data_IF_004106999851
#
_entry.id   IF_004106999851
#
_cell.length_a   1.000
_cell.length_b   1.000
_cell.length_c   1.000
_cell.angle_alpha   90.00
_cell.angle_beta   90.00
_cell.angle_gamma   90.00
#
_symmetry.space_group_name_H-M   'P 1'
#
loop_
_entity.id
_entity.type
_entity.pdbx_description
1 polymer ?
#
# COMPACT_ATOMS: atom_id res chain seq x y z
N UNK A 1 11.88 20.95 -0.42
CA UNK A 1 10.51 20.80 0.02
C UNK A 1 11.26 21.35 1.16
N UNK A 2 12.21 20.69 2.49
CA UNK A 2 12.71 21.72 3.69
C UNK A 2 12.75 22.95 3.19
N UNK A 3 12.56 24.06 2.56
CA UNK A 3 12.54 25.25 2.24
C UNK A 3 10.96 25.81 2.35
N UNK A 4 10.25 24.63 2.68
CA UNK A 4 8.76 25.14 2.69
C UNK A 4 8.31 24.62 4.14
N UNK A 5 8.88 24.63 4.58
CA UNK A 5 8.90 23.90 6.14
C UNK A 5 8.04 22.70 6.15
N UNK A 6 8.68 21.60 5.30
CA UNK A 6 7.29 20.85 4.81
C UNK A 6 8.43 19.15 4.92
N UNK A 7 7.82 18.20 5.62
CA UNK A 7 8.37 16.68 5.16
C UNK A 7 8.51 16.64 4.09
N UNK A 8 9.87 15.44 3.82
CA UNK A 8 9.57 14.72 2.73
C UNK A 8 9.82 12.86 3.01
N UNK A 9 8.81 12.18 2.93
CA UNK A 9 8.97 10.57 2.67
C UNK A 9 9.42 10.25 1.04
N UNK A 10 10.56 9.22 1.06
CA UNK A 10 10.38 8.21 -0.34
C UNK A 10 9.77 7.00 -0.10
N UNK A 11 8.54 6.71 -0.95
CA UNK A 11 8.40 5.22 -1.33
C UNK A 11 9.41 4.10 -1.80
N UNK A 12 9.75 3.26 -0.78
CA UNK A 12 10.28 2.28 -1.51
C UNK A 12 8.98 0.97 -1.74
N UNK A 13 9.68 0.14 -2.67
CA UNK A 13 9.01 -1.21 -3.44
C UNK A 13 10.20 -2.18 -3.58
N UNK A 14 9.95 -3.13 -3.21
CA UNK A 14 10.47 -4.75 -3.91
C UNK A 14 10.00 -5.23 -5.41
N UNK A 15 9.36 -4.51 -6.16
CA UNK A 15 9.13 -4.01 -7.64
C UNK A 15 7.98 -4.99 -7.71
N UNK A 16 7.57 -4.99 -8.61
CA UNK A 16 6.29 -5.40 -9.35
C UNK A 16 5.69 -7.02 -8.78
N UNK A 17 6.67 -7.74 -9.13
CA UNK A 17 6.20 -9.26 -9.05
C UNK A 17 5.31 -9.63 -10.40
N UNK A 18 4.21 -10.30 -9.95
CA UNK A 18 3.21 -11.02 -10.90
C UNK A 18 2.71 -9.73 -11.69
N UNK A 19 2.73 -8.44 -11.39
CA UNK A 19 2.26 -7.63 -12.04
C UNK A 19 2.85 -6.62 -12.81
N UNK A 20 4.01 -7.28 -13.00
CA UNK A 20 5.26 -6.70 -14.06
C UNK A 20 5.30 -7.04 -15.68
N UNK A 21 5.68 -5.94 -16.45
CA UNK A 21 5.66 -5.94 -17.94
C UNK A 21 5.80 -7.90 -17.67
N UNK A 22 5.39 -8.48 -19.20
CA UNK A 22 5.74 -10.04 -19.40
C UNK A 22 6.66 -9.63 -20.18
N UNK A 23 7.50 -8.64 -20.86
CA UNK A 23 8.68 -8.54 -21.29
C UNK A 23 9.82 -9.06 -21.10
N UNK A 24 9.84 -9.31 -20.23
CA UNK A 24 10.93 -10.01 -19.35
C UNK A 24 11.33 -11.08 -20.04
N UNK A 25 10.30 -12.00 -19.92
CA UNK A 25 9.83 -13.32 -20.35
C UNK A 25 10.51 -13.09 -22.09
N UNK A 26 10.03 -12.44 -22.56
CA UNK A 26 10.30 -12.20 -24.36
C UNK A 26 12.11 -12.37 -23.80
N UNK A 27 12.55 -11.21 -23.26
CA UNK A 27 13.49 -11.24 -23.07
C UNK A 27 14.80 -12.59 -22.93
N UNK A 28 14.03 -13.81 -22.72
CA UNK A 28 14.89 -14.77 -21.69
C UNK A 28 14.84 -14.72 -20.12
N UNK A 29 14.67 -14.11 -19.35
CA UNK A 29 14.48 -13.66 -17.97
C UNK A 29 12.87 -14.21 -17.79
N UNK A 30 13.19 -15.32 -16.75
CA UNK A 30 11.63 -16.19 -16.34
C UNK A 30 11.47 -15.27 -14.79
N UNK A 31 10.28 -14.60 -15.03
CA UNK A 31 9.83 -13.42 -13.50
C UNK A 31 9.54 -14.18 -12.54
N UNK A 32 10.07 -13.47 -11.78
CA UNK A 32 9.76 -13.75 -10.10
C UNK A 32 8.85 -13.11 -9.55
N UNK A 33 8.46 -14.42 -8.01
CA UNK A 33 7.33 -13.69 -7.27
C UNK A 33 7.35 -14.35 -6.43
N UNK A 34 6.40 -14.10 -4.61
CA UNK A 34 5.97 -14.53 -3.91
C UNK A 34 5.85 -16.16 -3.75
N UNK A 35 5.17 -17.13 -4.88
CA UNK A 35 5.69 -18.02 -5.11
C UNK A 35 5.28 -18.58 -6.47
N UNK A 36 4.99 -19.19 -6.68
CA UNK A 36 4.54 -19.61 -8.23
C UNK A 36 2.98 -18.91 -8.71
N UNK A 37 3.29 -18.26 -9.49
CA UNK A 37 1.86 -17.27 -9.83
C UNK A 37 1.85 -17.16 -11.11
N UNK A 38 0.91 -16.68 -12.33
CA UNK A 38 0.15 -16.41 -13.06
C UNK A 38 0.62 -14.59 -13.86
N UNK A 39 1.40 -14.32 -14.41
CA UNK A 39 1.33 -13.01 -14.91
C UNK A 39 -0.08 -12.46 -14.80
N UNK A 40 0.15 -11.00 -14.40
CA UNK A 40 -1.21 -10.65 -14.38
C UNK A 40 -2.01 -9.86 -15.75
N UNK A 41 -1.31 -9.71 -16.88
CA UNK A 41 -1.72 -9.16 -17.98
C UNK A 41 -1.83 -10.62 -18.62
N UNK A 42 -0.61 -11.45 -18.58
CA UNK A 42 -0.50 -12.61 -19.86
C UNK A 42 -0.62 -14.14 -18.46
N UNK A 43 -1.70 -14.25 -18.33
CA UNK A 43 -1.53 -15.62 -17.83
C UNK A 43 -1.06 -16.71 -17.86
N UNK A 44 -0.32 -16.71 -19.10
CA UNK A 44 0.11 -17.95 -19.50
C UNK A 44 1.88 -17.53 -19.43
N UNK A 45 2.18 -16.66 -19.04
CA UNK A 45 3.42 -16.13 -18.26
C UNK A 45 3.89 -17.09 -17.13
N UNK A 46 4.23 -17.54 -16.63
CA UNK A 46 4.26 -18.06 -15.08
C UNK A 46 5.95 -17.36 -14.37
N UNK A 47 4.86 -17.04 -13.37
CA UNK A 47 6.30 -16.48 -12.14
C UNK A 47 7.00 -17.07 -11.27
N UNK A 48 8.19 -17.49 -11.15
CA UNK A 48 9.12 -18.76 -10.45
C UNK A 48 9.05 -17.84 -8.75
N UNK A 49 8.73 -18.93 -8.11
CA UNK A 49 9.06 -18.22 -6.51
C UNK A 49 10.46 -17.95 -6.05
N UNK A 50 10.61 -16.62 -6.22
CA UNK A 50 12.13 -15.94 -4.88
C UNK A 50 12.90 -17.25 -3.86
N UNK A 51 13.70 -17.69 -4.10
CA UNK A 51 14.27 -18.32 -3.12
C UNK A 51 14.15 -17.91 -2.04
N UNK A 52 14.19 -18.15 -0.50
CA UNK A 52 14.88 -17.50 0.70
C UNK A 52 15.88 -16.84 0.75
N UNK A 53 17.20 -17.18 0.19
CA UNK A 53 18.21 -16.30 -0.13
C UNK A 53 18.11 -14.90 -0.61
N UNK A 54 16.90 -14.89 -2.27
CA UNK A 54 16.59 -13.86 -2.80
C UNK A 54 16.16 -12.62 -2.20
N UNK A 55 14.82 -13.46 -1.07
CA UNK A 55 14.25 -12.94 -0.34
C UNK A 55 14.77 -11.72 0.67
N UNK A 56 16.28 -12.06 0.86
CA UNK A 56 17.08 -11.76 2.41
C UNK A 56 17.59 -10.68 1.71
N UNK A 57 18.28 -11.08 0.45
CA UNK A 57 18.59 -9.92 0.00
C UNK A 57 17.95 -8.38 -0.49
N UNK A 58 16.89 -8.81 -0.90
CA UNK A 58 15.40 -7.73 -1.14
C UNK A 58 15.55 -6.97 0.55
N UNK A 59 15.10 -7.50 1.57
CA UNK A 59 15.96 -7.07 2.70
C UNK A 59 16.56 -6.24 3.06
N UNK A 60 17.93 -6.86 2.64
CA UNK A 60 19.11 -5.86 3.07
C UNK A 60 18.83 -4.71 2.02
N UNK A 61 18.20 -4.58 0.65
CA UNK A 61 17.99 -3.85 0.14
C UNK A 61 17.57 -2.48 0.98
N UNK A 62 16.67 -2.77 1.16
CA UNK A 62 15.71 -1.68 1.92
C UNK A 62 16.53 -1.18 2.86
N UNK A 63 16.68 -1.78 3.98
CA UNK A 63 17.82 -1.11 5.04
C UNK A 63 18.98 -0.30 3.97
N UNK A 64 19.64 -0.86 2.76
CA UNK A 64 20.74 0.33 2.14
C UNK A 64 19.62 1.42 0.93
N UNK A 65 18.65 1.27 0.89
CA UNK A 65 17.55 2.19 0.51
C UNK A 65 17.72 3.61 1.43
N UNK A 66 17.66 2.72 2.64
CA UNK A 66 16.42 3.79 3.01
C UNK A 66 17.88 4.73 4.35
N UNK A 67 18.87 4.13 4.19
CA UNK A 67 20.20 4.53 4.83
C UNK A 67 20.74 5.89 3.51
N UNK A 68 20.29 5.35 2.16
CA UNK A 68 20.56 6.37 1.31
C UNK A 68 19.45 7.46 1.29
N UNK A 69 18.33 7.00 1.71
CA UNK A 69 17.28 8.13 2.00
C UNK A 69 17.87 9.29 3.35
N UNK A 70 17.92 8.64 4.38
CA UNK A 70 18.76 9.47 5.52
C UNK A 70 19.40 10.16 5.27
N UNK A 71 21.00 9.72 4.70
CA UNK A 71 21.84 10.29 4.15
C UNK A 71 21.80 12.11 3.54
N UNK A 72 20.55 11.58 2.42
CA UNK A 72 20.22 12.69 1.62
C UNK A 72 19.29 13.77 2.37
N UNK A 73 19.13 13.33 3.67
CA UNK A 73 18.31 14.39 4.35
C UNK A 73 17.23 14.29 4.07
N UNK A 74 16.19 13.17 3.50
CA UNK A 74 14.67 12.37 3.46
C UNK A 74 14.20 12.10 4.67
N UNK A 75 13.59 12.39 5.28
CA UNK A 75 12.90 12.55 6.86
C UNK A 75 11.72 11.50 7.60
N UNK A 76 11.72 10.36 6.40
CA UNK A 76 11.38 9.17 6.93
C UNK A 76 10.63 8.25 4.86
N UNK A 77 10.82 6.82 5.45
CA UNK A 77 10.56 6.31 3.99
C UNK A 77 9.16 5.36 4.22
N UNK A 78 8.26 5.21 3.15
CA UNK A 78 7.51 5.01 2.79
C UNK A 78 7.54 3.29 2.38
N UNK A 79 6.72 1.69 3.02
CA UNK A 79 6.91 0.60 2.22
C UNK A 79 6.05 0.36 1.25
N UNK A 80 6.05 -0.18 0.20
CA UNK A 80 4.83 -0.04 -0.56
C UNK A 80 4.65 -1.65 -0.52
N UNK A 81 3.63 -1.79 0.53
CA UNK A 81 2.98 -3.13 1.01
C UNK A 81 1.63 -3.38 0.22
N UNK A 82 1.35 -2.70 -1.14
CA UNK A 82 -0.56 -2.79 -1.56
C UNK A 82 -0.04 -2.99 -3.26
N UNK A 83 -1.32 -3.17 -3.28
CA UNK A 83 -1.64 -3.47 -4.59
C UNK A 83 -1.69 -4.39 -5.80
N UNK A 84 -1.13 -5.33 -4.89
CA UNK A 84 -0.76 -6.53 -5.26
C UNK A 84 0.77 -7.05 -5.70
N UNK A 85 2.10 -5.86 -5.54
CA UNK A 85 2.31 -5.95 -6.23
C UNK A 85 3.78 -6.92 -5.32
N UNK A 86 5.00 -6.56 -5.15
CA UNK A 86 5.88 -7.92 -4.61
C UNK A 86 5.99 -8.21 -3.25
N UNK A 87 5.47 -6.64 -2.31
CA UNK A 87 5.39 -6.61 -0.70
C UNK A 87 4.42 -7.48 -0.58
N UNK A 88 3.62 -6.73 -1.22
CA UNK A 88 2.32 -7.68 -0.89
C UNK A 88 1.94 -8.76 -1.26
N UNK A 89 2.58 -9.27 -2.57
CA UNK A 89 2.43 -10.65 -2.53
C UNK A 89 2.74 -11.69 -1.84
N UNK A 90 3.88 -11.19 -1.43
CA UNK A 90 4.55 -11.85 0.31
C UNK A 90 3.91 -11.97 1.49
N UNK A 91 3.24 -11.27 1.64
CA UNK A 91 2.69 -10.85 2.30
C UNK A 91 1.41 -11.06 2.82
N UNK A 92 0.49 -11.72 1.52
CA UNK A 92 -1.04 -12.33 1.75
C UNK A 92 -0.71 -13.61 0.75
N UNK A 93 -1.74 -14.14 1.39
CA UNK A 93 -2.30 -15.68 1.01
C UNK A 93 -2.88 -16.12 -0.71
N UNK A 94 -3.47 -15.29 -1.27
CA UNK A 94 -3.46 -15.28 -2.64
C UNK A 94 -2.39 -15.15 -3.49
N UNK A 95 -1.10 -15.11 -3.23
CA UNK A 95 -0.21 -15.21 -3.87
C UNK A 95 1.18 -15.30 -3.29
N UNK A 96 1.12 -15.76 -1.64
CA UNK A 96 2.49 -16.34 -1.11
C UNK A 96 2.16 -17.94 -0.23
N UNK A 97 1.40 -18.69 -1.47
CA UNK A 97 1.53 -20.35 -1.17
C UNK A 97 2.75 -21.19 -0.75
N UNK A 98 3.47 -20.19 -0.15
CA UNK A 98 4.80 -21.22 0.40
C UNK A 98 4.67 -22.38 1.30
N UNK A 99 5.27 -23.52 1.00
CA UNK A 99 4.85 -24.54 1.91
C UNK A 99 6.20 -24.54 2.93
N UNK A 100 7.26 -24.04 2.59
CA UNK A 100 8.65 -24.59 3.44
C UNK A 100 9.21 -23.12 3.48
N UNK A 101 10.35 -22.78 4.14
CA UNK A 101 11.53 -21.47 4.42
C UNK A 101 10.82 -20.60 5.28
N UNK A 102 11.34 -19.71 5.64
CA UNK A 102 11.01 -18.76 6.41
C UNK A 102 10.21 -18.15 5.86
N UNK A 103 10.17 -17.52 5.12
CA UNK A 103 9.13 -16.58 4.33
C UNK A 103 7.34 -17.12 4.01
N UNK A 104 7.38 -18.43 4.38
CA UNK A 104 5.85 -19.15 4.25
C UNK A 104 4.90 -18.47 5.40
N UNK A 105 5.81 -18.12 6.19
CA UNK A 105 4.65 -16.82 7.40
C UNK A 105 4.83 -15.36 6.51
N UNK A 106 3.75 -15.55 6.37
CA UNK A 106 3.36 -14.03 5.89
C UNK A 106 4.04 -12.66 5.81
N UNK A 107 3.91 -12.38 6.87
CA UNK A 107 3.82 -11.39 8.09
C UNK A 107 5.95 -11.34 7.52
N UNK A 108 6.74 -11.67 7.75
CA UNK A 108 7.93 -12.51 8.40
C UNK A 108 8.51 -11.75 7.45
N UNK A 109 8.44 -11.24 6.02
CA UNK A 109 8.65 -10.35 5.26
C UNK A 109 9.06 -8.85 5.51
N UNK A 110 7.61 -8.37 5.71
CA UNK A 110 7.44 -7.02 6.54
C UNK A 110 7.98 -6.81 7.58
N UNK A 111 8.18 -8.12 8.45
CA UNK A 111 8.83 -7.69 9.88
C UNK A 111 10.75 -7.42 9.56
N UNK A 112 10.93 -8.10 8.91
CA UNK A 112 12.24 -8.49 8.47
C UNK A 112 12.45 -7.35 7.50
N UNK A 113 12.41 -6.44 6.83
CA UNK A 113 12.10 -5.05 6.04
C UNK A 113 12.03 -3.72 7.18
N UNK A 114 11.25 -3.65 7.89
CA UNK A 114 11.11 -3.23 8.83
C UNK A 114 12.21 -3.19 10.26
N UNK A 115 12.70 -4.15 10.45
CA UNK A 115 13.99 -4.32 11.43
C UNK A 115 15.34 -4.00 10.92
N UNK A 116 15.14 -4.12 9.91
CA UNK A 116 16.73 -3.57 8.79
C UNK A 116 16.44 -2.34 8.68
N UNK A 117 15.45 -2.03 8.73
CA UNK A 117 15.12 0.09 8.10
C UNK A 117 16.08 0.78 9.69
N UNK A 118 15.01 0.00 11.00
CA UNK A 118 15.42 0.56 12.33
C UNK A 118 16.80 0.27 12.82
N UNK A 119 17.21 -0.87 12.40
CA UNK A 119 18.53 -1.80 12.67
C UNK A 119 19.47 -0.47 12.38
N UNK A 120 19.68 -0.06 11.42
CA UNK A 120 20.63 0.88 10.05
C UNK A 120 20.06 2.20 10.37
N UNK A 121 19.04 2.63 10.22
CA UNK A 121 18.63 4.19 9.98
C UNK A 121 18.44 4.92 11.76
N UNK A 122 18.22 3.62 12.60
CA UNK A 122 17.83 4.08 14.24
C UNK A 122 16.37 3.83 14.35
N UNK A 123 15.71 4.35 15.33
CA UNK A 123 14.47 3.49 15.80
C UNK A 123 13.79 4.95 15.81
N UNK A 124 14.37 6.06 15.88
CA UNK A 124 13.77 7.51 15.71
C UNK A 124 13.47 7.79 13.90
N UNK A 125 13.78 6.90 12.93
CA UNK A 125 13.41 6.86 11.59
C UNK A 125 12.26 6.52 10.87
N UNK A 126 11.27 7.44 11.05
CA UNK A 126 9.88 7.43 10.76
C UNK A 126 9.83 6.23 9.59
N UNK A 127 8.96 5.09 9.64
CA UNK A 127 8.71 4.85 9.04
C UNK A 127 7.42 4.40 8.81
N UNK A 128 6.42 4.36 7.75
CA UNK A 128 5.09 4.32 6.87
C UNK A 128 4.80 2.93 6.56
N UNK A 129 4.05 2.48 6.86
CA UNK A 129 3.45 1.35 5.75
C UNK A 129 2.29 1.56 4.65
N UNK A 130 2.41 1.30 3.78
CA UNK A 130 1.29 1.22 3.23
C UNK A 130 0.81 -0.40 2.62
N UNK A 131 -0.80 -0.12 3.14
CA UNK A 131 -1.02 -1.42 2.81
C UNK A 131 -2.81 -1.87 2.45
N UNK A 132 -2.98 -2.29 1.55
CA UNK A 132 -4.50 -3.07 1.66
C UNK A 132 -4.56 -3.56 3.04
N UNK A 133 -5.56 -2.96 3.60
CA UNK A 133 -6.41 -3.47 4.72
C UNK A 133 -6.85 -4.86 4.60
N UNK A 134 -7.70 -4.94 3.57
CA UNK A 134 -8.46 -6.49 2.83
C UNK A 134 -8.26 -6.52 1.09
N UNK A 135 -7.82 -7.00 0.31
CA UNK A 135 -7.74 -7.70 -0.71
C UNK A 135 -9.21 -7.39 -1.62
N UNK A 136 -10.25 -7.29 -0.71
CA UNK A 136 -11.39 -7.66 -1.28
C UNK A 136 -12.13 -8.07 -2.30
N UNK A 137 -11.73 -9.66 -2.67
CA UNK A 137 -11.61 -10.39 -3.56
C UNK A 137 -12.94 -10.88 -3.63
N UNK A 138 -13.49 -11.47 -2.77
CA UNK A 138 -14.84 -12.43 -2.45
C UNK A 138 -16.02 -11.23 -2.75
N UNK A 139 -15.48 -10.19 -2.29
CA UNK A 139 -16.47 -9.04 -2.46
C UNK A 139 -17.20 -8.79 -4.05
N UNK A 140 -15.46 -8.60 -4.50
CA UNK A 140 -15.88 -8.09 -6.00
C UNK A 140 -15.97 -9.16 -7.29
N UNK A 141 -15.32 -10.14 -6.35
CA UNK A 141 -15.79 -11.65 -7.86
C UNK A 141 -16.78 -12.28 -7.35
N UNK A 142 -17.21 -12.32 -6.20
CA UNK A 142 -18.51 -13.30 -5.87
C UNK A 142 -17.63 -15.06 -5.49
N UNK A 143 -18.47 -15.56 -4.26
CA UNK A 143 -17.84 -17.19 -3.75
C UNK A 143 -17.59 -18.13 -4.90
N UNK A 144 -18.22 -18.21 -5.95
CA UNK A 144 -17.71 -18.87 -7.33
C UNK A 144 -16.72 -18.90 -7.86
N UNK A 145 -16.30 -18.05 -8.09
CA UNK A 145 -15.42 -16.91 -8.90
C UNK A 145 -13.93 -16.83 -8.52
N UNK A 146 -13.98 -16.33 -6.80
CA UNK A 146 -13.36 -16.34 -6.10
C UNK A 146 -12.56 -17.80 -5.39
N UNK A 147 -13.38 -18.66 -5.01
CA UNK A 147 -12.79 -20.33 -4.91
C UNK A 147 -11.97 -20.63 -6.05
N UNK A 148 -12.71 -20.18 -7.21
CA UNK A 148 -11.87 -20.61 -8.57
C UNK A 148 -10.23 -20.10 -9.06
N UNK A 149 -10.62 -18.95 -8.59
CA UNK A 149 -9.40 -17.97 -9.31
C UNK A 149 -8.30 -17.83 -8.16
N UNK A 150 -8.47 -17.46 -6.80
CA UNK A 150 -7.96 -16.98 -5.68
C UNK A 150 -8.25 -18.30 -4.53
N UNK A 151 -8.40 -19.09 -5.16
CA UNK A 151 -8.61 -20.74 -3.84
C UNK A 151 -9.43 -20.93 -2.81
N UNK A 152 -10.20 -19.06 -2.60
CA UNK A 152 -10.90 -19.28 -1.34
C UNK A 152 -10.33 -18.33 -0.84
N UNK A 153 -8.84 -17.61 -1.02
CA UNK A 153 -7.97 -17.45 -0.17
C UNK A 153 -7.70 -15.25 -0.60
N UNK A 154 -7.21 -14.38 0.77
CA UNK A 154 -7.50 -13.14 0.87
C UNK A 154 -7.07 -13.07 1.82
N UNK A 155 -6.38 -11.69 2.30
CA UNK A 155 -6.55 -10.76 3.08
C UNK A 155 -7.48 -10.52 4.01
N UNK A 156 -8.09 -11.10 4.68
CA UNK A 156 -9.32 -10.40 5.43
C UNK A 156 -8.99 -9.00 5.80
N UNK A 157 -10.24 -8.79 6.42
CA UNK A 157 -10.00 -7.35 7.79
C UNK A 157 -9.51 -7.47 9.00
N UNK A 158 -9.70 -8.95 8.87
CA UNK A 158 -9.19 -9.49 10.63
C UNK A 158 -7.55 -9.47 10.13
N UNK A 159 -7.07 -10.34 9.72
CA UNK A 159 -5.97 -10.17 9.43
C UNK A 159 -5.03 -9.07 8.57
N UNK A 160 -5.32 -8.23 8.33
CA UNK A 160 -5.31 -7.02 8.20
C UNK A 160 -4.73 -5.79 9.36
N UNK A 161 -5.99 -6.27 10.17
CA UNK A 161 -5.54 -5.62 11.67
C UNK A 161 -4.37 -6.43 12.37
N UNK A 162 -4.28 -7.32 12.43
CA UNK A 162 -3.31 -8.19 13.14
C UNK A 162 -1.93 -8.25 12.45
N UNK A 163 -1.71 -8.41 11.20
CA UNK A 163 -0.71 -7.60 10.24
C UNK A 163 -0.15 -6.04 11.02
N UNK A 164 -0.72 -5.80 10.68
CA UNK A 164 -0.92 -4.41 11.51
C UNK A 164 -0.27 -3.65 12.62
N UNK A 165 -0.91 -4.43 13.85
CA UNK A 165 -0.51 -4.88 15.02
C UNK A 165 0.97 -5.38 15.16
N UNK A 166 1.23 -6.35 14.20
CA UNK A 166 2.36 -6.93 14.41
C UNK A 166 3.43 -5.99 13.87
N UNK A 167 2.81 -5.32 12.92
CA UNK A 167 4.00 -4.00 12.41
C UNK A 167 4.06 -3.11 13.31
N UNK A 168 3.17 -2.10 14.30
CA UNK A 168 3.42 -1.31 14.84
C UNK A 168 4.16 -2.15 16.04
N UNK A 169 4.47 -2.98 16.14
CA UNK A 169 5.02 -4.07 17.31
C UNK A 169 6.20 -4.48 17.27
N UNK A 170 7.27 -4.03 15.55
CA UNK A 170 8.33 -4.06 14.98
C UNK A 170 8.67 -2.90 14.60
N UNK A 171 7.91 -1.82 14.75
CA UNK A 171 8.57 -0.58 14.62
C UNK A 171 8.06 0.25 13.58
N UNK A 172 7.01 0.23 12.79
CA UNK A 172 6.08 0.54 12.03
C UNK A 172 5.58 2.15 12.76
N UNK A 173 5.78 3.20 12.52
CA UNK A 173 5.75 4.78 12.74
C UNK A 173 4.11 5.05 12.04
N UNK A 174 3.42 4.86 11.85
CA UNK A 174 2.28 4.95 10.42
C UNK A 174 2.06 4.34 9.64
N UNK A 175 0.79 3.72 9.37
CA UNK A 175 -0.19 2.67 7.92
C UNK A 175 -0.75 3.92 7.52
N UNK A 176 -0.65 3.76 5.99
CA UNK A 176 -1.90 4.23 4.90
C UNK A 176 -2.28 3.05 4.54
N UNK A 177 -3.64 3.39 4.72
CA UNK A 177 -4.61 2.07 4.86
C UNK A 177 -5.59 2.22 3.19
N UNK A 178 -5.35 1.59 2.21
CA UNK A 178 -6.08 1.59 1.29
C UNK A 178 -7.07 -0.05 1.17
N UNK A 179 -8.28 -0.56 0.27
CA UNK A 179 -8.42 -1.37 -0.37
C UNK A 179 -8.44 -1.69 -1.31
N UNK A 180 -8.07 -3.47 -2.08
CA UNK A 180 -8.34 -4.01 -2.79
C UNK A 180 -6.51 -4.04 -3.58
N UNK A 181 -6.52 -4.68 -5.02
CA UNK A 181 -5.40 -4.80 -5.44
C UNK A 181 -5.58 -4.59 -6.92
N UNK A 182 -4.71 -5.27 -7.90
CA UNK A 182 -4.68 -5.42 -9.53
C UNK A 182 -5.75 -5.78 -9.70
N UNK A 183 -6.47 -7.09 -9.16
CA UNK A 183 -7.03 -8.11 -9.34
C UNK A 183 -8.75 -7.19 -9.68
N UNK A 184 -8.69 -6.19 -8.27
CA UNK A 184 -9.88 -5.70 -8.37
C UNK A 184 -9.47 -3.96 -8.11
N UNK A 185 -8.83 -3.49 -9.50
CA UNK A 185 -8.57 -2.19 -9.70
C UNK A 185 -8.97 -0.45 -9.46
N UNK A 186 -10.67 -0.83 -9.17
CA UNK A 186 -11.79 0.04 -9.21
C UNK A 186 -11.39 0.69 -7.59
N UNK A 187 -10.85 -0.54 -6.85
CA UNK A 187 -10.80 -0.02 -5.40
C UNK A 187 -9.68 0.69 -4.73
N UNK A 188 -8.07 0.44 -5.34
CA UNK A 188 -7.00 1.13 -5.17
C UNK A 188 -7.66 2.65 -5.79
N UNK A 189 -8.04 2.62 -7.37
CA UNK A 189 -8.07 4.04 -8.27
C UNK A 189 -9.34 3.66 -8.04
N UNK A 190 -10.66 4.44 -7.32
CA UNK A 190 -11.90 4.54 -7.06
C UNK A 190 -12.57 5.58 -8.22
N UNK A 191 -13.51 4.87 -9.27
CA UNK A 191 -13.43 6.17 -10.26
C UNK A 191 -14.64 6.94 -9.85
N UNK A 192 -15.11 7.82 -10.71
CA UNK A 192 -16.57 8.97 -10.06
C UNK A 192 -17.44 8.45 -9.13
N UNK A 193 -18.14 7.25 -9.83
CA UNK A 193 -19.29 6.32 -9.26
C UNK A 193 -18.87 6.11 -8.09
N UNK A 194 -18.26 6.00 -7.52
CA UNK A 194 -17.54 5.46 -6.16
C UNK A 194 -17.53 6.17 -4.88
N UNK A 195 -18.10 7.77 -5.35
CA UNK A 195 -18.25 8.71 -4.65
C UNK A 195 -19.54 8.02 -3.18
N UNK A 196 -20.09 7.62 -3.39
CA UNK A 196 -21.09 6.96 -2.12
C UNK A 196 -20.82 5.63 -1.38
N UNK A 197 -19.44 5.40 -1.49
CA UNK A 197 -18.61 4.15 -1.14
C UNK A 197 -17.75 5.12 0.43
N UNK A 198 -18.51 4.12 1.57
CA UNK A 198 -17.69 4.48 3.17
C UNK A 198 -16.32 4.10 3.20
N UNK A 199 -15.28 4.56 1.91
CA UNK A 199 -14.30 3.92 1.91
C UNK A 199 -13.17 3.84 3.14
N UNK A 200 -13.11 4.96 3.85
CA UNK A 200 -12.12 5.38 5.20
C UNK A 200 -12.86 4.52 6.10
N UNK A 201 -14.41 4.47 6.27
CA UNK A 201 -14.61 3.76 7.00
C UNK A 201 -14.54 2.28 7.22
N UNK A 202 -14.85 2.02 5.85
CA UNK A 202 -14.20 0.11 5.89
C UNK A 202 -12.89 -0.03 5.66
N UNK A 203 -11.56 1.07 6.16
CA UNK A 203 -10.33 0.59 6.00
C UNK A 203 -9.76 1.72 7.12
N UNK A 204 -9.24 2.87 6.71
CA UNK A 204 -8.51 3.45 7.96
C UNK A 204 -9.69 3.88 9.36
N UNK A 205 -10.80 4.11 9.37
CA UNK A 205 -11.76 3.97 10.46
C UNK A 205 -11.33 2.54 11.22
N UNK A 206 -11.42 1.46 10.46
CA UNK A 206 -11.57 0.36 11.20
C UNK A 206 -10.13 0.31 11.88
N UNK A 207 -8.97 0.19 11.22
CA UNK A 207 -7.78 0.35 11.79
C UNK A 207 -7.75 1.35 13.12
N UNK A 208 -8.02 2.13 12.32
CA UNK A 208 -8.22 3.13 13.74
C UNK A 208 -8.83 2.94 15.04
N UNK A 209 -10.00 2.39 15.30
CA UNK A 209 -11.00 2.08 16.07
C UNK A 209 -9.90 0.61 16.92
N UNK A 210 -9.31 -0.15 16.05
CA UNK A 210 -8.70 -1.03 16.47
C UNK A 210 -7.49 -1.10 17.24
N UNK A 211 -6.54 0.27 16.89
CA UNK A 211 -5.35 0.77 17.54
C UNK A 211 -5.58 1.27 18.87
N UNK A 212 -7.16 2.21 18.77
CA UNK A 212 -7.87 2.47 20.16
C UNK A 212 -7.70 2.22 21.14
N UNK A 213 -8.45 0.49 20.97
CA UNK A 213 -9.33 -0.30 21.76
C UNK A 213 -7.97 -1.31 22.53
N UNK A 214 -7.26 -1.28 21.38
CA UNK A 214 -5.48 -2.09 21.31
C UNK A 214 -4.93 -1.06 22.20
N UNK A 215 -4.59 -0.06 22.49
CA UNK A 215 -3.43 0.83 23.18
C UNK A 215 -2.61 1.15 22.17
N UNK A 216 -2.48 0.68 20.89
CA UNK A 216 -1.34 0.88 19.84
C UNK A 216 -1.44 2.51 19.36
N UNK A 217 0.08 3.77 19.45
CA UNK A 217 -0.16 4.04 19.13
C UNK A 217 0.91 4.74 17.99
N UNK A 218 0.45 4.11 17.10
CA UNK A 218 0.91 4.35 15.37
C UNK A 218 0.01 4.89 15.07
N UNK A 219 0.54 5.85 13.63
CA UNK A 219 -0.94 6.78 13.06
C UNK A 219 -1.21 6.23 11.93
N UNK A 220 -2.87 6.95 11.41
CA UNK A 220 -3.46 6.11 10.60
C UNK A 220 -3.93 7.24 9.45
N UNK A 221 -3.36 6.87 8.46
CA UNK A 221 -3.51 7.48 7.24
C UNK A 221 -4.57 7.30 5.86
N UNK A 222 -5.78 8.18 6.11
CA UNK A 222 -6.62 7.38 5.45
C UNK A 222 -6.44 8.08 3.91
N UNK A 223 -6.96 7.51 2.31
CA UNK A 223 -6.52 7.45 1.33
C UNK A 223 -7.92 6.89 0.65
N UNK A 224 -8.15 7.75 -0.45
CA UNK A 224 -9.24 7.24 -1.43
C UNK A 224 -10.41 8.54 -0.93
N UNK A 225 -10.98 9.13 -2.18
CA UNK A 225 -12.23 9.83 -2.40
C UNK A 225 -12.08 11.26 -1.26
N UNK A 226 -10.60 11.51 -0.63
CA UNK A 226 -10.96 12.76 0.13
C UNK A 226 -10.47 13.88 -0.61
N UNK A 227 -10.77 14.02 -1.43
CA UNK A 227 -10.31 15.63 -2.60
C UNK A 227 -11.29 16.74 -2.46
N UNK A 228 -12.35 16.49 -1.35
CA UNK A 228 -13.04 17.53 -1.20
C UNK A 228 -12.42 17.83 0.03
N UNK A 229 -12.10 19.12 0.23
CA UNK A 229 -11.74 19.53 1.73
C UNK A 229 -12.77 19.17 3.30
N UNK A 230 -14.02 19.34 2.68
CA UNK A 230 -15.08 19.36 3.71
C UNK A 230 -15.25 18.07 4.24
N UNK A 231 -14.83 16.70 3.33
CA UNK A 231 -14.45 15.09 3.53
C UNK A 231 -13.82 14.78 4.51
N UNK A 232 -12.57 15.43 3.90
CA UNK A 232 -11.33 15.26 4.78
C UNK A 232 -11.57 15.81 6.09
N UNK A 233 -11.85 16.85 6.24
CA UNK A 233 -12.07 17.75 7.71
C UNK A 233 -12.74 16.78 8.61
N UNK A 234 -14.22 15.74 8.01
CA UNK A 234 -14.87 15.20 8.84
C UNK A 234 -14.06 14.02 9.11
N UNK A 235 -13.23 13.88 8.03
CA UNK A 235 -12.90 12.09 8.37
C UNK A 235 -11.92 12.60 9.88
N UNK A 236 -11.01 13.47 9.99
CA UNK A 236 -10.23 13.88 10.74
C UNK A 236 -10.84 14.34 12.10
N UNK A 237 -12.02 14.42 12.28
CA UNK A 237 -13.22 15.30 13.24
C UNK A 237 -14.03 14.28 13.93
N UNK A 238 -13.77 12.89 13.13
CA UNK A 238 -14.74 11.63 13.51
C UNK A 238 -13.71 11.26 14.35
N UNK A 239 -12.04 11.10 14.30
CA UNK A 239 -10.98 10.89 14.50
C UNK A 239 -11.38 9.45 14.20
N UNK A 240 -11.04 8.86 12.91
CA UNK A 240 -11.55 8.14 11.91
C UNK A 240 -9.99 7.52 11.24
N UNK A 241 -9.51 8.78 11.49
CA UNK A 241 -7.71 8.80 10.69
C UNK A 241 -6.80 9.89 11.85
N UNK A 242 -5.59 9.77 11.44
CA UNK A 242 -4.81 11.11 12.10
C UNK A 242 -4.61 12.27 11.05
N UNK A 243 -4.23 11.33 9.77
CA UNK A 243 -3.64 12.27 8.67
C UNK A 243 -5.02 11.81 7.50
N UNK A 244 -4.49 11.86 6.43
CA UNK A 244 -4.77 11.94 5.05
C UNK A 244 -3.93 12.22 4.05
N UNK A 245 -4.32 11.30 2.63
CA UNK A 245 -3.62 11.18 1.89
C UNK A 245 -4.26 11.64 0.45
N UNK A 246 -3.73 12.14 -0.22
CA UNK A 246 -4.29 12.74 -1.68
C UNK A 246 -2.84 12.55 -2.69
N UNK A 247 -4.07 12.13 -4.00
CA UNK A 247 -3.38 11.51 -5.02
C UNK A 247 -3.88 12.75 -6.22
N UNK A 248 -4.33 11.81 -6.63
CA UNK A 248 -4.95 12.43 -8.01
C UNK A 248 -5.52 13.71 -7.71
N UNK A 249 -6.31 14.22 -6.36
CA UNK A 249 -6.53 15.85 -6.05
C UNK A 249 -5.54 16.83 -6.55
N UNK A 250 -4.08 16.43 -6.48
CA UNK A 250 -3.22 17.07 -6.87
C UNK A 250 -2.48 17.25 -7.44
N UNK A 251 -2.88 16.17 -8.60
CA UNK A 251 -2.92 16.14 -10.26
C UNK A 251 -3.32 17.39 -10.99
N UNK A 252 -4.46 17.39 -10.33
CA UNK A 252 -6.02 17.88 -10.61
C UNK A 252 -5.65 19.76 -10.44
N UNK A 253 -5.11 20.04 -9.46
CA UNK A 253 -5.22 21.02 -8.47
C UNK A 253 -3.88 21.35 -7.20
N UNK A 254 -2.53 21.36 -8.22
CA UNK A 254 -1.15 21.19 -7.11
C UNK A 254 -1.51 22.25 -6.55
N UNK A 255 -2.36 23.46 -6.03
CA UNK A 255 -1.79 24.37 -5.50
C UNK A 255 -3.38 24.23 -4.51
N UNK A 256 -3.79 22.81 -4.16
CA UNK A 256 -5.01 22.22 -3.20
C UNK A 256 -4.86 22.63 -2.12
N UNK A 257 -3.27 22.40 -1.45
CA UNK A 257 -3.60 22.63 -0.02
C UNK A 257 -3.31 24.10 0.11
N UNK A 258 -2.47 25.01 -0.69
CA UNK A 258 -2.72 26.76 -0.28
C UNK A 258 -3.97 26.96 -0.67
N UNK A 259 -5.10 26.73 -1.65
CA UNK A 259 -6.21 27.10 -1.60
C UNK A 259 -7.31 26.95 -0.57
N UNK A 260 -6.79 25.54 -0.07
CA UNK A 260 -7.87 25.43 1.87
C UNK A 260 -7.30 26.37 2.87
N UNK A 261 -6.16 26.37 2.88
CA UNK A 261 -5.03 27.19 3.89
C UNK A 261 -5.82 28.66 3.58
N UNK A 262 -5.80 28.63 2.61
CA UNK A 262 -6.30 30.69 2.43
C UNK A 262 -8.09 30.97 2.46
N UNK A 263 -8.83 29.50 2.58
CA UNK A 263 -9.89 29.68 2.38
C UNK A 263 -10.84 29.77 1.52
N UNK A 264 -9.70 29.68 -0.14
CA UNK A 264 -10.33 29.63 -1.19
C UNK A 264 -10.65 28.36 -1.88
N UNK A 265 -11.28 27.82 -1.05
CA UNK A 265 -12.08 25.95 -1.29
C UNK A 265 -13.09 26.21 -2.75
N UNK A 266 -13.71 27.10 -2.99
CA UNK A 266 -13.81 27.45 -4.48
C UNK A 266 -13.82 27.41 -5.43
N UNK A 267 -11.83 27.71 -5.28
CA UNK A 267 -11.29 27.88 -6.75
C UNK A 267 -10.59 26.17 -7.14
N UNK A 268 -11.06 25.88 -6.22
CA UNK A 268 -10.43 24.33 -5.84
C UNK A 268 -10.68 23.37 -7.51
N UNK A 269 -9.64 22.79 -8.54
CA UNK A 269 -9.86 22.36 -9.77
C UNK A 269 -10.10 20.38 -9.02
N UNK A 270 -11.31 20.11 -9.05
CA UNK A 270 -11.50 18.93 -8.31
C UNK A 270 -10.92 17.48 -9.93
N UNK A 271 -10.56 16.45 -8.95
CA UNK A 271 -10.56 15.54 -10.10
C UNK A 271 -11.68 14.84 -10.40
N UNK A 272 -12.04 14.75 -11.70
CA UNK A 272 -13.30 14.03 -12.44
C UNK A 272 -13.51 12.74 -11.88
N UNK A 273 -12.20 11.78 -11.74
CA UNK A 273 -12.30 10.16 -11.97
C UNK A 273 -12.30 9.76 -13.11
N UNK A 274 -12.30 10.22 -13.87
CA UNK A 274 -12.13 9.28 -15.47
C UNK A 274 -10.91 8.31 -15.68
N UNK A 275 -10.10 8.98 -14.96
CA UNK A 275 -8.49 8.06 -14.82
C UNK A 275 -7.95 8.25 -16.39
N UNK A 276 -7.97 9.05 -17.35
CA UNK A 276 -7.58 8.99 -18.78
C UNK A 276 -6.09 9.88 -18.04
N UNK A 277 -6.25 10.78 -17.96
CA UNK A 277 -5.02 11.41 -17.76
C UNK A 277 -3.77 10.99 -16.65
N UNK A 278 -3.70 10.29 -15.99
CA UNK A 278 -3.52 9.79 -14.72
C UNK A 278 -3.36 8.44 -14.88
N UNK A 279 -3.81 7.32 -15.23
CA UNK A 279 -3.58 5.76 -15.49
C UNK A 279 -3.92 5.17 -16.51
N UNK A 280 -3.98 5.83 -17.24
CA UNK A 280 -4.28 5.50 -18.78
C UNK A 280 -2.72 5.73 -19.52
N UNK A 281 -1.50 6.19 -19.15
CA UNK A 281 -0.79 6.28 -19.28
C UNK A 281 0.13 4.99 -19.00
N UNK A 282 -0.20 3.81 -17.92
CA UNK A 282 1.09 3.11 -17.51
C UNK A 282 -0.14 1.67 -18.02
N UNK A 283 -1.25 1.86 -18.64
CA UNK A 283 -1.35 0.17 -19.34
C UNK A 283 -1.45 0.83 -20.16
#
# INVERSE_FOLDING_TARGET
VHSYDTKIFIQLTAGLGRVGSPEAALKGKIPKSASWNRNFYVPQVPHLPLSDHSIKKIVKNFGQAAINARVCGVDGVQLHGHEGYLMDQLTSAPWNRRKLGRYRNKFQFAIDVVREIKERCGEDFPVIYRLDLTQALNESYGDQVFKKMFKGQERTIEEGLEFCQVLAETGVDAFDVDKGCYDNWFYPHPPAYFDDIPYVEQTAGQLKAFFQSNGIQAKVIAVGKLGKPDRAVEVLRQGSADFFMLGRPLLADPYWPQKVREGRVREIIHCIGDQEGCIQSFI
#
